data_IF_069994161580
#
_entry.id   IF_069994161580
#
_cell.length_a   1.000
_cell.length_b   1.000
_cell.length_c   1.000
_cell.angle_alpha   90.00
_cell.angle_beta   90.00
_cell.angle_gamma   90.00
#
_symmetry.space_group_name_H-M   'P 1'
#
loop_
_entity.id
_entity.type
_entity.pdbx_description
1 polymer ?
#
# COMPACT_ATOMS: atom_id res chain seq x y z
N UNK A 1 -21.65 2.80 6.35
CA UNK A 1 -20.41 3.07 7.50
C UNK A 1 -19.30 1.77 6.59
N UNK A 2 -18.43 2.84 6.20
CA UNK A 2 -17.11 2.39 5.55
C UNK A 2 -16.65 1.31 6.41
N UNK A 3 -16.79 -0.09 5.63
CA UNK A 3 -15.58 -1.45 6.19
C UNK A 3 -14.22 -1.39 5.95
N UNK A 4 -13.47 -0.73 6.86
CA UNK A 4 -12.07 -0.94 6.77
C UNK A 4 -11.31 -2.35 6.91
N UNK A 5 -11.83 -3.00 7.54
CA UNK A 5 -11.51 -4.60 7.79
C UNK A 5 -10.94 -5.38 6.49
N UNK A 6 -11.03 -5.32 4.91
CA UNK A 6 -10.12 -5.74 4.33
C UNK A 6 -9.01 -4.75 4.15
N UNK A 7 -8.78 -3.59 4.01
CA UNK A 7 -7.69 -2.95 3.74
C UNK A 7 -6.70 -3.38 5.09
N UNK A 8 -7.24 -2.90 6.40
CA UNK A 8 -6.93 -3.87 7.54
C UNK A 8 -6.02 -5.02 7.44
N UNK A 9 -7.33 -5.99 7.31
CA UNK A 9 -6.17 -7.31 6.66
C UNK A 9 -5.30 -7.36 5.68
N UNK A 10 -5.43 -6.83 4.76
CA UNK A 10 -4.14 -6.40 3.54
C UNK A 10 -2.94 -6.10 3.90
N UNK A 11 -3.06 -5.41 4.77
CA UNK A 11 -1.85 -4.57 5.11
C UNK A 11 -1.26 -5.12 6.75
N UNK A 12 -2.27 -6.02 7.49
CA UNK A 12 -1.51 -6.62 8.07
C UNK A 12 -0.64 -7.91 7.24
N UNK A 13 -1.60 -8.53 6.54
CA UNK A 13 -0.32 -9.55 5.86
C UNK A 13 0.62 -9.27 4.90
N UNK A 14 0.89 -8.04 4.48
CA UNK A 14 1.85 -7.32 4.04
C UNK A 14 2.93 -6.94 5.26
N UNK A 15 2.46 -6.37 6.40
CA UNK A 15 3.32 -6.16 7.12
C UNK A 15 4.12 -7.72 8.13
N UNK A 16 3.39 -8.56 8.18
CA UNK A 16 4.05 -9.67 8.74
C UNK A 16 4.88 -10.50 7.87
N UNK A 17 4.48 -10.51 6.32
CA UNK A 17 5.04 -10.71 5.30
C UNK A 17 6.33 -10.05 5.04
N UNK A 18 6.53 -8.83 5.50
CA UNK A 18 7.54 -8.25 5.47
C UNK A 18 8.57 -8.13 6.30
N UNK A 19 8.26 -8.11 7.57
CA UNK A 19 8.97 -8.72 8.54
C UNK A 19 9.76 -10.43 8.42
N UNK A 20 8.90 -10.93 7.87
CA UNK A 20 9.26 -12.74 7.41
C UNK A 20 10.27 -12.66 6.66
N UNK A 21 10.71 -12.29 5.36
CA UNK A 21 11.68 -11.41 4.34
C UNK A 21 12.64 -10.66 5.13
N UNK A 22 12.84 -9.55 5.86
CA UNK A 22 13.68 -9.06 6.40
C UNK A 22 14.72 -9.99 8.02
N UNK A 23 14.03 -10.93 8.33
CA UNK A 23 13.99 -11.87 9.09
C UNK A 23 14.51 -13.18 8.39
N UNK A 24 14.61 -13.66 6.89
CA UNK A 24 14.61 -14.71 6.77
C UNK A 24 16.33 -15.46 6.59
N UNK A 25 16.07 -16.71 6.61
CA UNK A 25 17.56 -17.50 7.21
C UNK A 25 18.33 -17.56 5.61
N UNK A 26 19.34 -16.87 5.62
CA UNK A 26 19.89 -16.89 4.58
C UNK A 26 20.35 -18.32 3.86
N UNK A 27 20.34 -19.17 5.01
CA UNK A 27 21.01 -20.60 4.53
C UNK A 27 19.78 -21.04 3.75
N UNK A 28 18.82 -20.70 3.42
CA UNK A 28 17.77 -21.08 2.60
C UNK A 28 17.75 -20.97 1.37
N UNK A 29 17.40 -22.29 0.55
CA UNK A 29 17.85 -22.18 -0.82
C UNK A 29 17.03 -20.94 -1.76
N UNK A 30 17.80 -20.33 -2.64
CA UNK A 30 17.50 -19.11 -3.34
C UNK A 30 15.83 -18.73 -3.74
N UNK A 31 15.68 -20.10 -4.53
CA UNK A 31 14.53 -20.34 -4.76
C UNK A 31 13.00 -20.02 -3.68
N UNK A 32 13.45 -20.14 -2.27
CA UNK A 32 12.18 -19.86 -1.61
C UNK A 32 13.11 -18.52 -1.18
N UNK A 33 13.60 -18.01 -1.08
CA UNK A 33 14.30 -16.57 -0.87
C UNK A 33 13.55 -15.87 -1.68
N UNK A 34 13.62 -16.19 -2.54
CA UNK A 34 12.81 -15.00 -4.25
C UNK A 34 11.53 -15.41 -3.94
N UNK A 35 11.04 -16.33 -3.48
CA UNK A 35 9.15 -16.74 -3.08
C UNK A 35 8.87 -15.64 -2.02
N UNK A 36 9.72 -15.53 -1.43
CA UNK A 36 9.42 -14.90 0.30
C UNK A 36 9.32 -13.37 -0.30
N UNK A 37 10.43 -12.81 -1.52
CA UNK A 37 10.57 -11.52 -1.88
C UNK A 37 9.64 -11.09 -2.79
N UNK A 38 8.98 -11.97 -3.58
CA UNK A 38 8.18 -12.20 -4.58
C UNK A 38 7.06 -12.36 -3.96
N UNK A 39 6.40 -12.85 -2.69
CA UNK A 39 4.91 -12.35 -1.95
C UNK A 39 5.16 -11.09 -1.77
N UNK A 40 5.90 -10.69 -0.34
CA UNK A 40 6.30 -9.31 -0.47
C UNK A 40 5.40 -8.22 -1.37
N UNK A 41 6.18 -8.47 -2.67
CA UNK A 41 5.41 -8.04 -4.01
C UNK A 41 3.87 -7.52 -4.04
N UNK A 42 3.69 -8.99 -4.56
CA UNK A 42 2.28 -9.64 -4.17
C UNK A 42 1.34 -8.79 -3.11
N UNK A 43 1.40 -8.84 -1.94
CA UNK A 43 0.93 -8.15 -0.84
C UNK A 43 0.76 -6.72 -1.46
N UNK A 44 2.07 -6.25 -1.07
CA UNK A 44 2.25 -4.79 -1.71
C UNK A 44 1.18 -4.38 -2.60
N UNK A 45 0.69 -5.15 -3.60
CA UNK A 45 -0.25 -4.49 -5.14
C UNK A 45 -1.68 -4.85 -4.49
N UNK A 46 -1.79 -5.84 -3.59
CA UNK A 46 -3.15 -6.19 -2.63
C UNK A 46 -3.31 -5.21 -1.99
N UNK A 47 -2.72 -4.58 -1.25
CA UNK A 47 -2.77 -3.62 -0.07
C UNK A 47 -3.36 -2.43 -0.61
N UNK A 48 -2.58 -1.94 -1.73
CA UNK A 48 -2.57 -0.92 -2.57
C UNK A 48 -3.69 -0.52 -3.20
N UNK A 49 -4.05 -2.03 -3.85
CA UNK A 49 -4.98 -1.99 -4.46
C UNK A 49 -6.54 -1.94 -3.22
N UNK A 50 -6.75 -2.56 -2.43
CA UNK A 50 -7.64 -2.03 -1.13
C UNK A 50 -7.57 -0.80 -0.83
N UNK A 51 -6.50 0.12 -0.56
CA UNK A 51 -6.19 1.09 0.11
C UNK A 51 -7.07 2.25 -0.72
N UNK A 52 -6.55 2.31 -2.20
CA UNK A 52 -7.36 3.90 -2.88
C UNK A 52 -7.88 3.69 -2.90
N UNK A 53 -8.52 2.16 -3.11
CA UNK A 53 -10.55 2.48 -3.39
C UNK A 53 -11.08 3.10 -2.31
N UNK A 54 -10.92 2.24 -0.86
CA UNK A 54 -11.11 2.60 0.60
C UNK A 54 -11.01 4.14 0.73
N UNK A 55 -9.93 4.54 0.22
CA UNK A 55 -9.65 6.45 0.21
C UNK A 55 -10.51 6.75 -0.66
N UNK A 56 -10.99 6.69 -1.87
CA UNK A 56 -11.75 6.79 -2.85
C UNK A 56 -13.06 6.61 -1.93
N UNK A 57 -13.97 5.64 -1.41
CA UNK A 57 -14.81 5.67 -1.00
C UNK A 57 -15.17 6.54 0.25
N UNK A 58 -14.22 6.66 1.02
CA UNK A 58 -14.26 7.86 2.37
C UNK A 58 -14.33 9.31 1.54
N UNK A 59 -13.59 9.60 0.23
CA UNK A 59 -13.97 10.81 -0.12
C UNK A 59 -15.26 11.14 -0.44
N UNK A 60 -16.45 10.19 -0.76
CA UNK A 60 -17.32 10.54 -1.67
C UNK A 60 -18.02 10.43 -0.36
N UNK A 61 -18.44 9.37 0.64
CA UNK A 61 -19.13 9.23 1.31
C UNK A 61 -19.05 9.73 2.87
N UNK A 62 -17.76 10.07 3.14
CA UNK A 62 -17.64 11.30 4.37
C UNK A 62 -17.40 12.66 4.37
N UNK A 63 -16.55 12.61 2.86
CA UNK A 63 -16.67 14.41 2.55
C UNK A 63 -17.26 14.93 1.40
N UNK A 64 -17.96 13.90 1.29
CA UNK A 64 -19.28 14.34 0.01
C UNK A 64 -18.98 15.07 -1.41
N UNK A 65 -18.17 14.64 -1.38
CA UNK A 65 -17.63 14.67 -3.01
C UNK A 65 -18.00 13.94 -4.15
N UNK A 66 -18.65 14.83 -4.97
CA UNK A 66 -19.71 14.26 -5.79
C UNK A 66 -18.63 13.47 -7.11
N UNK A 67 -17.56 14.08 -7.38
CA UNK A 67 -16.96 13.73 -8.81
C UNK A 67 -15.10 13.00 -8.09
N UNK A 68 -15.29 12.15 -7.73
CA UNK A 68 -13.75 11.51 -7.74
C UNK A 68 -13.50 10.66 -8.72
N UNK A 69 -12.25 10.94 -9.43
CA UNK A 69 -11.67 10.10 -10.30
C UNK A 69 -11.59 8.60 -9.98
N UNK A 70 -11.67 7.51 -10.90
CA UNK A 70 -11.02 6.24 -10.86
C UNK A 70 -10.19 6.30 -11.47
N UNK A 71 -9.05 6.53 -10.65
CA UNK A 71 -7.75 6.09 -10.83
C UNK A 71 -6.76 6.46 -9.21
N UNK A 72 -6.02 5.95 -8.90
CA UNK A 72 -5.16 6.53 -8.11
C UNK A 72 -4.95 7.79 -7.58
N UNK A 73 -4.16 7.84 -8.86
CA UNK A 73 -3.53 9.15 -8.93
C UNK A 73 -4.34 10.50 -8.83
N UNK A 74 -4.96 10.93 -8.96
CA UNK A 74 -6.09 12.07 -8.86
C UNK A 74 -7.15 11.40 -7.43
N UNK A 75 -6.97 10.17 -7.35
CA UNK A 75 -7.74 9.69 -5.82
C UNK A 75 -6.77 10.47 -4.94
N UNK A 76 -5.44 10.29 -4.96
CA UNK A 76 -4.20 10.57 -3.62
C UNK A 76 -4.29 12.04 -3.46
N UNK A 77 -4.53 12.70 -5.11
CA UNK A 77 -4.27 14.33 -5.36
C UNK A 77 -5.14 15.07 -4.59
N UNK A 78 -6.57 14.59 -4.65
CA UNK A 78 -7.88 15.01 -3.73
C UNK A 78 -7.65 14.98 -2.19
N UNK A 79 -7.24 13.59 -1.72
CA UNK A 79 -7.43 12.95 -0.41
C UNK A 79 -6.40 14.70 0.68
N UNK A 80 -4.87 14.70 -0.84
CA UNK A 80 -4.17 15.87 -0.08
C UNK A 80 -4.75 16.41 -0.18
N UNK A 81 -5.27 17.35 -0.74
CA UNK A 81 -6.28 18.60 -1.11
C UNK A 81 -7.12 18.81 0.50
N UNK A 82 -7.84 17.74 0.64
CA UNK A 82 -8.44 17.33 1.88
C UNK A 82 -7.96 17.02 3.28
N UNK A 83 -6.11 17.46 3.33
CA UNK A 83 -5.83 16.88 4.82
C UNK A 83 -5.40 15.63 5.26
N UNK A 84 -5.94 14.51 4.15
CA UNK A 84 -6.73 13.37 4.59
C UNK A 84 -4.96 12.32 4.59
N UNK A 85 -4.52 12.57 3.48
CA UNK A 85 -3.08 12.04 3.36
C UNK A 85 -2.22 12.55 4.49
N UNK A 86 -1.58 11.36 5.18
CA UNK A 86 -0.33 11.47 5.73
C UNK A 86 1.02 11.94 4.87
N UNK A 87 1.73 12.47 5.35
CA UNK A 87 3.01 12.69 4.85
C UNK A 87 3.07 13.72 3.56
N UNK A 88 3.93 13.31 2.24
CA UNK A 88 3.69 14.50 1.37
C UNK A 88 2.98 13.95 0.06
N UNK A 89 2.30 14.40 -0.74
CA UNK A 89 1.89 14.05 -1.85
C UNK A 89 2.82 13.51 -2.85
N UNK A 90 4.11 13.69 -2.68
CA UNK A 90 5.25 12.75 -3.85
C UNK A 90 5.37 11.36 -3.52
N UNK A 91 5.27 11.23 -2.27
CA UNK A 91 5.67 9.65 -1.43
C UNK A 91 4.22 8.70 -2.30
N UNK A 92 2.83 9.57 -2.23
CA UNK A 92 1.61 8.58 -2.34
C UNK A 92 1.65 8.11 -4.07
N UNK A 93 2.17 9.16 -5.25
CA UNK A 93 2.38 9.77 -6.20
C UNK A 93 3.71 8.23 -6.28
N UNK A 94 4.99 8.27 -5.41
CA UNK A 94 5.89 7.33 -6.17
C UNK A 94 5.01 6.03 -5.74
N UNK A 95 4.15 5.83 -5.24
CA UNK A 95 3.55 4.54 -4.60
C UNK A 95 2.67 3.74 -5.53
N UNK A 96 2.07 5.08 -6.02
CA UNK A 96 1.23 4.64 -7.31
C UNK A 96 2.24 4.34 -8.59
N UNK A 97 3.81 4.90 -8.87
CA UNK A 97 4.40 4.54 -9.59
C UNK A 97 4.90 3.19 -9.68
N UNK A 98 5.42 2.93 -8.49
CA UNK A 98 5.66 1.89 -7.91
C UNK A 98 4.76 0.36 -8.53
N UNK A 99 3.33 0.38 -7.77
CA UNK A 99 2.68 -0.49 -8.47
C UNK A 99 2.17 -0.83 -9.59
N UNK A 100 2.77 0.43 -10.68
CA UNK A 100 2.11 0.20 -12.31
C UNK A 100 3.65 -0.49 -12.42
N UNK A 101 4.75 -0.19 -11.91
CA UNK A 101 5.89 -1.38 -12.40
C UNK A 101 5.97 -2.35 -12.00
N UNK A 102 5.37 -2.51 -10.58
CA UNK A 102 5.82 -3.96 -10.26
C UNK A 102 4.93 -5.33 -11.47
N UNK A 103 3.30 -4.48 -11.59
CA UNK A 103 3.00 -5.27 -12.73
C UNK A 103 3.41 -6.06 -13.82
N UNK A 104 4.69 -4.79 -14.11
CA UNK A 104 5.04 -5.41 -15.88
C UNK A 104 6.35 -5.91 -15.56
N UNK A 105 7.04 -6.46 -14.26
CA UNK A 105 8.31 -6.50 -14.04
C UNK A 105 8.85 -8.05 -14.30
N UNK A 106 9.11 -8.48 -15.89
CA UNK A 106 9.57 -9.98 -16.19
C UNK A 106 10.55 -9.90 -15.47
N UNK A 107 12.02 -9.20 -15.21
CA UNK A 107 13.16 -8.83 -14.75
C UNK A 107 13.42 -9.07 -13.59
N UNK A 108 12.92 -8.13 -12.54
CA UNK A 108 13.06 -8.61 -11.21
C UNK A 108 13.70 -7.39 -10.59
N UNK A 109 14.35 -6.21 -11.57
CA UNK A 109 14.65 -4.88 -11.14
C UNK A 109 13.43 -4.56 -10.37
N UNK A 110 12.56 -4.25 -10.65
CA UNK A 110 11.39 -3.43 -10.20
C UNK A 110 10.83 -3.71 -9.05
N UNK A 111 11.04 -5.64 -8.54
CA UNK A 111 10.78 -6.02 -7.45
C UNK A 111 11.52 -5.67 -6.17
N UNK A 112 12.79 -5.48 -6.80
CA UNK A 112 13.73 -5.03 -5.78
C UNK A 112 13.60 -3.08 -5.08
N UNK A 113 13.49 -2.66 -5.84
CA UNK A 113 13.13 -1.47 -5.79
C UNK A 113 11.64 -0.92 -4.79
N UNK A 114 10.74 -2.10 -4.78
CA UNK A 114 9.83 -2.22 -4.01
C UNK A 114 9.97 -3.00 -2.56
N UNK A 115 10.83 -3.62 -2.37
CA UNK A 115 11.28 -3.82 -1.52
C UNK A 115 11.92 -3.07 -0.47
N UNK A 116 12.93 -2.03 -1.41
CA UNK A 116 13.31 -1.11 -0.40
C UNK A 116 12.31 0.09 -0.25
N UNK A 117 11.34 0.32 -0.59
CA UNK A 117 10.00 1.41 -0.04
C UNK A 117 9.18 0.76 0.81
N UNK A 118 9.18 -0.62 0.99
CA UNK A 118 8.43 -1.44 1.64
C UNK A 118 7.97 -0.94 2.42
N UNK A 119 9.08 -0.96 3.55
CA UNK A 119 9.31 0.16 5.12
C UNK A 119 8.38 1.10 5.19
N UNK A 120 8.86 2.37 4.01
CA UNK A 120 7.93 3.56 4.32
C UNK A 120 6.20 3.30 3.78
N UNK A 121 6.00 2.40 2.57
CA UNK A 121 4.62 2.32 2.38
C UNK A 121 3.95 1.68 3.07
N UNK A 122 4.38 0.71 4.40
CA UNK A 122 3.62 -0.16 5.28
C UNK A 122 3.55 1.20 6.52
N UNK A 123 4.60 1.87 6.97
CA UNK A 123 4.31 2.93 7.69
C UNK A 123 3.08 3.87 7.15
N UNK A 124 2.90 4.50 6.22
CA UNK A 124 2.12 5.22 5.59
C UNK A 124 0.79 4.95 5.17
N UNK A 125 1.00 3.66 4.95
CA UNK A 125 -0.28 2.88 4.82
C UNK A 125 -1.13 3.00 6.39
N UNK A 126 -0.02 2.53 7.11
CA UNK A 126 -0.86 2.60 9.07
C UNK A 126 -1.41 3.29 9.08
N UNK A 127 -0.54 4.45 9.33
CA UNK A 127 -0.82 6.15 9.27
C UNK A 127 -2.12 6.42 8.38
N UNK A 128 -2.66 6.09 7.70
CA UNK A 128 -3.89 6.37 6.27
C UNK A 128 -5.04 5.87 7.19
N UNK A 129 -4.43 4.38 7.45
CA UNK A 129 -5.52 3.50 7.91
C UNK A 129 -6.35 4.32 9.31
N UNK A 130 -5.55 4.52 10.25
CA UNK A 130 -5.86 5.00 11.67
C UNK A 130 -6.48 6.35 11.40
N UNK A 131 -5.94 7.33 10.61
CA UNK A 131 -7.24 8.38 9.97
C UNK A 131 -8.27 8.25 9.35
N UNK A 132 -8.40 7.13 8.53
CA UNK A 132 -9.66 7.14 8.26
C UNK A 132 -10.36 6.57 9.18
N UNK A 133 -10.21 4.92 9.79
CA UNK A 133 -10.95 4.30 10.50
C UNK A 133 -11.08 4.84 12.07
N UNK A 134 -10.24 6.13 12.76
CA UNK A 134 -10.57 6.70 13.72
C UNK A 134 -9.85 5.52 14.51
N UNK A 135 -9.43 4.12 14.23
CA UNK A 135 -8.60 3.31 15.08
C UNK A 135 -7.11 3.27 15.36
N UNK A 136 -6.44 2.95 16.29
CA UNK A 136 -5.23 2.85 16.28
C UNK A 136 -4.82 1.86 15.68
N UNK A 137 -3.51 1.46 14.91
CA UNK A 137 -3.25 0.12 14.37
C UNK A 137 -2.72 -0.90 15.65
N UNK A 138 -2.96 -1.67 15.97
CA UNK A 138 -3.18 -2.50 16.99
C UNK A 138 -2.87 -2.44 18.15
#
# INVERSE_FOLDING_TARGET
MIDYTKFEKALQHLEAQFQNYRTLDPSLPRLLQEAVAESVVQRFETTYDCLWKVLKRHLVEKLGLPEVPNSPKPVFRLAHENHLLPGKIEDWIEYANLRVATAHDYSGEKAQKALEQMEDFIRDAIALHERLSGRPWR
#
